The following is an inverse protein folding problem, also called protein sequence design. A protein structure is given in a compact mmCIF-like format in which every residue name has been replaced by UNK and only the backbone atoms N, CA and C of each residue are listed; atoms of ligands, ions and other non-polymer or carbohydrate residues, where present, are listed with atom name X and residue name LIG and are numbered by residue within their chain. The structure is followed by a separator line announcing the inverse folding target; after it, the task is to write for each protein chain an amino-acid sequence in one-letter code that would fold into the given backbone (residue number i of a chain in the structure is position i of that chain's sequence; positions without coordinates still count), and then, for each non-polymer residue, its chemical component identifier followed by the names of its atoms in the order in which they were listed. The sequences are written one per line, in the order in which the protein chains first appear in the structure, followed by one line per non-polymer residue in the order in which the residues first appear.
data_IF_856047461373
#
_entry.id   IF_856047461373
#
_cell.length_a   1.000
_cell.length_b   1.000
_cell.length_c   1.000
_cell.angle_alpha   90.00
_cell.angle_beta   90.00
_cell.angle_gamma   90.00
#
_symmetry.space_group_name_H-M   'P 1'
#
loop_
_entity.id
_entity.type
_entity.pdbx_description
1 polymer ?
#
# COMPACT_ATOMS: atom_id res chain seq x y z
N UNK A 1 -9.11 -26.15 12.99
CA UNK A 1 -9.37 -25.02 11.77
C UNK A 1 -9.90 -26.31 10.79
N UNK A 2 -10.65 -26.07 10.49
CA UNK A 2 -11.03 -26.61 9.21
C UNK A 2 -10.19 -25.32 7.34
N UNK A 3 -9.57 -25.97 7.06
CA UNK A 3 -9.05 -24.98 5.96
C UNK A 3 -10.15 -24.12 5.27
N UNK A 4 -10.27 -22.84 5.24
CA UNK A 4 -11.85 -22.47 4.61
C UNK A 4 -11.04 -22.97 3.11
N UNK A 5 -11.45 -23.86 2.25
CA UNK A 5 -11.68 -24.09 1.08
C UNK A 5 -12.21 -23.39 0.14
N UNK A 6 -11.73 -23.37 -1.18
CA UNK A 6 -12.75 -22.06 -2.15
C UNK A 6 -13.62 -23.17 -2.89
N UNK A 7 -15.45 -22.72 -2.73
CA UNK A 7 -16.42 -23.91 -3.09
C UNK A 7 -15.48 -24.01 -4.99
N UNK A 8 -16.02 -25.35 -4.84
CA UNK A 8 -15.98 -26.22 -6.69
C UNK A 8 -16.38 -25.49 -7.57
N UNK A 9 -15.88 -24.27 -7.83
CA UNK A 9 -16.84 -23.24 -9.19
C UNK A 9 -15.75 -23.43 -10.07
N UNK A 10 -16.31 -23.09 -10.90
CA UNK A 10 -15.27 -22.54 -12.12
C UNK A 10 -14.86 -21.27 -11.82
N UNK A 11 -13.58 -21.63 -12.72
CA UNK A 11 -12.49 -20.34 -12.17
C UNK A 11 -12.84 -18.97 -13.24
N UNK A 12 -13.17 -18.43 -13.82
CA UNK A 12 -14.05 -17.55 -14.12
C UNK A 12 -14.96 -16.96 -12.87
N UNK A 13 -15.83 -18.13 -12.81
CA UNK A 13 -17.02 -17.38 -11.91
C UNK A 13 -16.21 -16.97 -10.94
N UNK A 14 -15.57 -17.79 -9.98
CA UNK A 14 -14.56 -17.49 -8.95
C UNK A 14 -13.72 -15.93 -8.95
N UNK A 15 -13.30 -15.89 -10.52
CA UNK A 15 -12.39 -14.51 -10.33
C UNK A 15 -13.48 -13.79 -10.89
N UNK A 16 -14.44 -13.30 -11.05
CA UNK A 16 -15.90 -12.63 -11.10
C UNK A 16 -16.11 -12.09 -10.01
N UNK A 17 -16.37 -12.86 -8.85
CA UNK A 17 -16.91 -12.91 -7.28
C UNK A 17 -15.65 -11.73 -7.23
N UNK A 18 -14.14 -12.57 -6.71
CA UNK A 18 -12.95 -11.54 -6.27
C UNK A 18 -12.77 -10.28 -6.97
N UNK A 19 -13.44 -10.10 -8.10
CA UNK A 19 -13.14 -8.96 -8.70
C UNK A 19 -14.10 -7.92 -8.48
N UNK A 20 -15.12 -8.74 -7.76
CA UNK A 20 -16.75 -7.38 -7.29
C UNK A 20 -16.09 -7.53 -5.77
N UNK A 21 -15.60 -8.16 -5.17
CA UNK A 21 -15.47 -8.21 -3.55
C UNK A 21 -14.10 -7.17 -3.56
N UNK A 22 -13.12 -6.89 -4.42
CA UNK A 22 -11.79 -6.41 -4.73
C UNK A 22 -12.10 -5.04 -5.32
N UNK A 23 -13.08 -4.39 -6.02
CA UNK A 23 -13.60 -3.52 -6.41
C UNK A 23 -14.12 -2.73 -5.25
N UNK A 24 -14.83 -2.98 -4.28
CA UNK A 24 -14.73 -2.30 -3.01
C UNK A 24 -13.62 -1.87 -2.33
N UNK A 25 -12.69 -3.16 -2.04
CA UNK A 25 -11.51 -2.42 -1.16
C UNK A 25 -10.80 -3.85 -1.43
N UNK A 26 -9.19 -4.06 -1.44
CA UNK A 26 -8.48 -4.57 -1.15
C UNK A 26 -7.94 -5.82 -0.30
N UNK A 27 -8.51 -4.99 0.97
CA UNK A 27 -8.70 -5.98 2.24
C UNK A 27 -9.48 -6.91 2.66
N UNK A 28 -10.26 -6.87 1.22
CA UNK A 28 -11.43 -7.86 1.17
C UNK A 28 -10.96 -8.88 0.69
N UNK A 29 -9.67 -8.64 -0.17
CA UNK A 29 -9.40 -10.19 -1.04
C UNK A 29 -8.58 -11.23 0.23
N UNK A 30 -8.27 -10.89 1.54
CA UNK A 30 -7.91 -11.82 3.10
C UNK A 30 -8.44 -12.70 2.73
N UNK A 31 -9.62 -13.09 3.04
CA UNK A 31 -9.59 -14.46 3.20
C UNK A 31 -9.88 -15.35 1.68
N UNK A 32 -10.15 -14.93 0.58
CA UNK A 32 -9.41 -15.59 -1.03
C UNK A 32 -8.03 -16.01 -0.93
N UNK A 33 -7.07 -14.99 -0.08
CA UNK A 33 -5.49 -15.44 -0.48
C UNK A 33 -5.42 -16.57 0.76
N UNK A 34 -6.37 -16.41 2.06
CA UNK A 34 -6.37 -17.50 3.11
C UNK A 34 -6.62 -18.73 2.61
N UNK A 35 -7.58 -18.70 1.72
CA UNK A 35 -8.36 -19.73 0.78
C UNK A 35 -7.56 -21.14 0.19
N UNK A 36 -6.08 -20.96 0.72
CA UNK A 36 -5.28 -21.80 -0.08
C UNK A 36 -4.60 -21.39 -1.46
N UNK A 37 -3.57 -22.35 -1.89
CA UNK A 37 -2.79 -22.03 -3.21
C UNK A 37 -4.00 -21.37 -4.19
N UNK A 38 -5.32 -22.22 -4.27
CA UNK A 38 -6.03 -21.76 -5.67
C UNK A 38 -6.54 -20.00 -5.34
N UNK A 39 -6.65 -20.21 -4.23
CA UNK A 39 -7.43 -18.65 -3.77
C UNK A 39 -6.24 -17.89 -4.04
N UNK A 40 -5.04 -17.97 -3.46
CA UNK A 40 -3.94 -16.71 -4.03
C UNK A 40 -3.52 -16.72 -5.43
N UNK A 41 -3.75 -17.77 -6.54
CA UNK A 41 -3.43 -17.85 -7.58
C UNK A 41 -4.60 -16.73 -8.07
N UNK A 42 -5.96 -16.99 -7.93
CA UNK A 42 -7.31 -16.66 -8.23
C UNK A 42 -6.96 -14.65 -8.63
N UNK A 43 -6.94 -14.43 -6.68
CA UNK A 43 -6.58 -13.01 -6.55
C UNK A 43 -5.18 -12.54 -7.11
N UNK A 44 -4.60 -12.86 -7.51
CA UNK A 44 -3.47 -12.02 -8.33
C UNK A 44 -3.61 -12.67 -10.03
N UNK A 45 -4.68 -12.66 -10.35
CA UNK A 45 -5.21 -12.68 -11.65
C UNK A 45 -4.81 -11.68 -12.28
N UNK A 46 -4.72 -11.12 -13.58
CA UNK A 46 -4.34 -9.94 -13.70
C UNK A 46 -5.52 -9.09 -13.89
N UNK A 47 -6.90 -9.70 -14.74
CA UNK A 47 -7.75 -9.33 -14.42
C UNK A 47 -9.01 -8.39 -13.09
N UNK A 48 -8.71 -9.05 -12.09
CA UNK A 48 -8.98 -9.36 -10.61
C UNK A 48 -7.78 -8.19 -10.16
N UNK A 49 -6.77 -8.21 -10.17
CA UNK A 49 -5.73 -6.70 -9.57
C UNK A 49 -6.13 -5.49 -10.69
N UNK A 50 -6.11 -5.28 -12.41
CA UNK A 50 -6.64 -4.19 -12.41
C UNK A 50 -8.00 -3.41 -12.32
N UNK A 51 -9.23 -4.10 -11.47
CA UNK A 51 -9.60 -3.93 -11.06
C UNK A 51 -10.28 -3.33 -9.19
N UNK A 52 -9.16 -3.99 -8.81
CA UNK A 52 -9.22 -3.74 -7.03
C UNK A 52 -9.16 -2.43 -6.67
N UNK A 53 -9.69 -2.03 -6.23
CA UNK A 53 -9.68 -0.57 -5.45
C UNK A 53 -8.54 -1.07 -3.98
N UNK A 54 -7.70 -0.07 -4.48
CA UNK A 54 -6.41 -0.02 -3.76
C UNK A 54 -5.90 1.81 -3.09
N UNK A 55 -7.19 2.49 -2.87
CA UNK A 55 -7.05 3.74 -2.10
C UNK A 55 -6.50 3.32 -1.05
N UNK A 56 -7.26 2.42 -0.30
CA UNK A 56 -6.89 2.92 0.90
C UNK A 56 -5.20 2.04 1.20
N UNK A 57 -4.55 1.65 0.12
CA UNK A 57 -2.72 1.42 0.11
C UNK A 57 -2.46 2.50 0.09
N UNK A 58 -2.76 3.62 -0.20
CA UNK A 58 -2.24 4.75 -1.39
C UNK A 58 -2.91 6.27 -0.46
N UNK A 59 -3.92 6.10 0.79
CA UNK A 59 -3.85 6.58 1.31
C UNK A 59 -2.72 7.35 2.25
N UNK A 60 -2.48 8.98 2.27
CA UNK A 60 -1.51 9.36 2.58
C UNK A 60 -0.79 8.91 4.25
N UNK A 61 -1.89 8.24 5.00
CA UNK A 61 -1.41 7.42 6.32
C UNK A 61 -0.31 6.25 6.10
N UNK A 62 -1.15 5.21 4.95
CA UNK A 62 -0.93 4.08 4.39
C UNK A 62 0.34 4.09 3.31
N UNK A 63 0.17 4.84 2.63
CA UNK A 63 1.49 5.15 1.42
C UNK A 63 3.27 5.16 1.86
N UNK A 64 3.12 5.10 3.23
CA UNK A 64 4.52 4.16 3.36
C UNK A 64 4.80 2.81 3.96
N UNK A 65 3.58 2.16 3.64
CA UNK A 65 3.75 0.87 3.26
C UNK A 65 3.64 -0.06 2.21
N UNK A 66 3.78 0.49 1.00
CA UNK A 66 4.31 0.44 -0.12
C UNK A 66 6.00 0.18 -0.56
N UNK A 67 6.47 0.56 0.66
CA UNK A 67 8.23 1.11 0.62
C UNK A 67 8.34 -0.43 0.79
N UNK A 68 9.77 -0.29 0.09
CA UNK A 68 10.62 -1.57 0.15
C UNK A 68 10.52 -2.35 1.37
N UNK A 69 10.49 -3.37 1.32
CA UNK A 69 10.29 -4.49 2.72
C UNK A 69 8.98 -3.88 4.10
N UNK A 70 8.45 -3.43 3.64
CA UNK A 70 6.66 -3.25 3.92
C UNK A 70 5.90 -3.74 3.65
N UNK A 71 4.87 -4.20 4.28
CA UNK A 71 3.61 -4.97 4.72
C UNK A 71 3.26 -4.76 2.68
N UNK A 72 2.75 -3.72 1.91
CA UNK A 72 2.23 -3.62 0.68
C UNK A 72 3.07 -3.55 -0.43
N UNK A 73 4.43 -3.93 -0.23
CA UNK A 73 4.95 -3.71 -1.54
C UNK A 73 4.93 -4.72 -2.66
N UNK A 74 4.63 -6.01 -1.78
CA UNK A 74 4.86 -7.25 -2.77
C UNK A 74 3.17 -7.36 -4.15
N UNK A 75 2.13 -6.87 -3.11
CA UNK A 75 0.94 -6.79 -3.76
C UNK A 75 0.83 -5.75 -4.57
N UNK A 76 1.35 -4.50 -4.00
CA UNK A 76 2.00 -3.19 -5.13
C UNK A 76 2.43 -3.36 -5.84
N UNK A 77 3.29 -4.61 -6.30
CA UNK A 77 4.40 -4.36 -7.24
C UNK A 77 3.64 -5.36 -8.57
N UNK A 78 2.44 -6.60 -8.16
CA UNK A 78 1.85 -7.23 -8.46
C UNK A 78 0.94 -6.72 -9.11
N UNK A 79 0.40 -5.61 -8.81
CA UNK A 79 -0.50 -4.09 -9.10
C UNK A 79 -0.30 -3.49 -10.60
N UNK A 80 1.35 -2.97 -10.22
CA UNK A 80 1.66 -2.19 -10.88
C UNK A 80 2.25 -3.47 -12.27
N UNK A 81 2.43 -4.87 -12.38
CA UNK A 81 2.85 -5.38 -13.00
C UNK A 81 1.24 -6.06 -13.86
N UNK A 82 0.45 -5.81 -13.47
CA UNK A 82 -0.86 -6.23 -14.19
C UNK A 82 -1.40 -4.90 -14.77
N UNK A 83 -0.72 -4.12 -14.74
CA UNK A 83 -0.83 -2.42 -15.96
C UNK A 83 -2.43 -1.56 -14.91
N UNK A 84 -2.29 -2.03 -13.41
CA UNK A 84 -3.04 -0.83 -12.65
C UNK A 84 -3.01 0.14 -12.48
N UNK A 85 -3.58 1.60 -13.55
CA UNK A 85 -2.84 3.12 -13.29
C UNK A 85 -2.74 3.19 -12.42
N UNK A 86 -3.60 3.14 -11.26
CA UNK A 86 -2.97 4.18 -10.08
C UNK A 86 -2.26 3.62 -8.93
N UNK A 87 -1.58 2.31 -9.11
CA UNK A 87 -0.22 1.67 -8.57
C UNK A 87 0.53 1.97 -9.70
N UNK A 88 0.71 2.20 -10.86
CA UNK A 88 1.81 2.98 -11.55
C UNK A 88 2.23 4.19 -11.37
N UNK A 89 1.55 4.71 -11.37
CA UNK A 89 1.52 6.13 -10.64
C UNK A 89 2.20 6.31 -9.43
N UNK A 90 1.72 5.50 -8.27
CA UNK A 90 2.80 5.57 -7.04
C UNK A 90 4.14 5.07 -7.18
N UNK A 91 4.33 3.80 -7.59
CA UNK A 91 5.61 3.45 -7.96
C UNK A 91 6.70 4.62 -8.73
N UNK A 92 5.84 5.16 -9.65
CA UNK A 92 6.47 6.01 -10.63
C UNK A 92 7.08 7.12 -9.26
N UNK A 93 6.35 8.00 -9.11
CA UNK A 93 6.38 8.49 -7.56
C UNK A 93 7.55 7.93 -6.36
N UNK A 94 7.31 7.08 -6.19
CA UNK A 94 8.47 6.71 -5.25
C UNK A 94 9.58 6.09 -5.85
N UNK A 95 9.86 5.85 -6.76
CA UNK A 95 10.78 5.64 -7.48
C UNK A 95 11.76 6.76 -7.60
N UNK A 96 11.14 7.67 -8.22
CA UNK A 96 12.02 9.34 -8.08
C UNK A 96 13.09 9.43 -7.42
N UNK A 97 12.76 9.71 -5.93
CA UNK A 97 13.62 9.81 -4.95
C UNK A 97 14.32 8.81 -4.82
N UNK A 98 14.02 7.62 -5.08
CA UNK A 98 14.33 6.00 -4.83
C UNK A 98 16.20 5.85 -6.06
N UNK A 99 15.19 6.21 -7.46
CA UNK A 99 16.69 5.46 -7.79
C UNK A 99 16.61 6.81 -9.04
N UNK A 100 16.03 7.59 -9.06
CA UNK A 100 15.84 8.69 -9.75
C UNK A 100 14.72 9.19 -11.53
N UNK A 101 14.29 10.32 -11.76
CA UNK A 101 13.65 10.78 -12.56
C UNK A 101 13.68 9.69 -13.71
N UNK A 102 14.35 9.50 -14.45
CA UNK A 102 14.45 8.98 -15.47
C UNK A 102 13.92 7.72 -15.65
N UNK A 103 13.95 6.43 -14.62
CA UNK A 103 13.71 5.61 -14.03
C UNK A 103 11.92 5.45 -13.85
N UNK A 104 11.89 6.73 -13.37
CA UNK A 104 10.35 7.12 -12.38
C UNK A 104 9.84 7.21 -14.03
N UNK A 105 10.08 8.06 -14.68
CA UNK A 105 9.21 8.12 -16.48
C UNK A 105 8.81 6.96 -17.48
N UNK A 106 9.99 5.77 -17.36
CA UNK A 106 9.63 4.55 -18.01
C UNK A 106 8.53 3.65 -17.00
N UNK A 107 8.63 3.98 -15.77
CA UNK A 107 7.55 3.29 -15.27
C UNK A 107 6.02 4.24 -15.37
N UNK A 108 5.83 5.37 -15.21
CA UNK A 108 4.55 6.22 -15.84
C UNK A 108 4.72 6.20 -17.37
N UNK A 109 5.05 6.14 -18.46
CA UNK A 109 4.83 6.06 -19.67
C UNK A 109 4.15 5.39 -20.44
N UNK A 110 3.68 3.99 -19.54
CA UNK A 110 1.96 3.21 -20.39
C UNK A 110 0.59 3.89 -19.59
N UNK A 111 1.13 4.68 -18.93
CA UNK A 111 -0.10 5.59 -18.41
C UNK A 111 -0.50 6.73 -19.30
N UNK A 112 0.43 7.17 -19.93
CA UNK A 112 0.08 8.88 -20.66
C UNK A 112 -0.45 8.29 -21.91
N UNK A 113 -1.13 8.96 -22.59
CA UNK A 113 -2.17 9.79 -21.88
C UNK A 113 -3.04 9.79 -21.40
N UNK A 114 -3.74 8.37 -20.92
CA UNK A 114 -4.89 8.02 -20.85
C UNK A 114 -5.06 8.18 -18.55
N UNK A 115 -3.87 8.77 -18.11
CA UNK A 115 -3.59 9.62 -16.98
C UNK A 115 -3.64 10.23 -16.35
N UNK A 116 -4.25 11.67 -16.19
CA UNK A 116 -4.01 12.70 -16.09
C UNK A 116 -2.46 13.16 -14.63
N UNK A 117 -2.81 12.70 -13.46
CA UNK A 117 -1.99 12.90 -12.29
C UNK A 117 -0.10 11.90 -13.55
N UNK A 118 0.13 10.83 -13.98
CA UNK A 118 1.01 10.22 -14.35
C UNK A 118 1.41 11.25 -15.66
N UNK A 119 0.46 11.67 -16.31
CA UNK A 119 1.05 12.70 -17.60
C UNK A 119 1.39 13.97 -17.33
N UNK A 120 1.15 14.38 -15.95
CA UNK A 120 1.35 15.68 -15.45
C UNK A 120 2.96 15.45 -14.82
N UNK A 121 2.76 13.88 -14.10
CA UNK A 121 4.32 14.31 -13.66
C UNK A 121 5.05 13.78 -14.59
N UNK A 122 5.42 12.72 -15.30
CA UNK A 122 6.11 12.89 -16.53
C UNK A 122 6.56 14.13 -17.04
N UNK A 123 5.90 14.78 -17.39
CA UNK A 123 6.11 16.35 -18.07
C UNK A 123 6.86 17.15 -16.88
N UNK A 124 6.42 17.33 -15.49
CA UNK A 124 7.23 17.98 -14.71
C UNK A 124 8.76 17.04 -14.48
N UNK A 125 8.66 15.83 -14.88
CA UNK A 125 10.04 15.27 -14.42
C UNK A 125 11.03 15.39 -15.73
N UNK A 126 10.57 15.34 -16.99
CA UNK A 126 11.19 16.59 -18.10
C UNK A 126 11.87 17.50 -18.21
N UNK A 127 10.53 17.98 -17.27
CA UNK A 127 11.47 19.78 -17.08
C UNK A 127 13.02 19.90 -15.95
N UNK A 128 12.53 18.67 -15.13
CA UNK A 128 13.29 18.73 -14.09
C UNK A 128 14.99 18.45 -14.59
N UNK A 129 15.24 17.10 -15.80
CA UNK A 129 15.83 16.74 -16.30
C UNK A 129 16.46 17.67 -17.58
N UNK A 130 15.49 18.43 -18.03
CA UNK A 130 16.35 19.95 -18.96
C UNK A 130 15.94 19.40 -20.20
N UNK A 131 14.97 18.13 -20.61
CA UNK A 131 14.37 17.71 -21.72
C UNK A 131 13.39 18.42 -22.20
N UNK A 132 13.10 19.91 -21.89
CA UNK A 132 12.14 20.87 -22.55
C UNK A 132 11.58 20.82 -23.78
N UNK A 133 11.70 20.27 -24.90
CA UNK A 133 11.27 19.39 -26.31
C UNK A 133 10.07 18.40 -25.63
N UNK A 134 10.63 17.26 -24.59
CA UNK A 134 10.18 16.36 -24.57
C UNK A 134 8.80 16.45 -23.59
N UNK A 135 9.22 17.58 -22.29
CA UNK A 135 8.20 18.46 -21.70
C UNK A 135 7.07 18.85 -22.41
N UNK A 136 7.57 19.67 -23.46
CA UNK A 136 6.86 20.66 -24.29
C UNK A 136 5.59 19.22 -24.54
N UNK A 137 5.55 18.35 -25.48
CA UNK A 137 4.95 17.56 -26.12
C UNK A 137 3.95 16.72 -24.80
N UNK A 138 4.66 16.37 -23.94
CA UNK A 138 4.23 16.11 -23.03
C UNK A 138 2.47 16.75 -21.92
N UNK A 139 3.49 18.15 -21.94
CA UNK A 139 1.92 18.89 -21.58
C UNK A 139 1.18 19.30 -22.58
N UNK A 140 1.39 19.04 -23.92
CA UNK A 140 0.50 19.32 -25.05
C UNK A 140 -0.68 18.06 -24.70
N UNK A 141 -0.11 17.15 -24.60
CA UNK A 141 -0.82 15.34 -24.42
C UNK A 141 -1.43 16.14 -23.70
N UNK A 142 -0.98 16.30 -22.33
CA UNK A 142 -2.15 16.81 -21.23
C UNK A 142 -2.95 17.49 -20.75
N UNK A 143 -2.61 18.82 -22.04
CA UNK A 143 -3.53 20.12 -22.28
C UNK A 143 -4.68 19.19 -23.08
N UNK A 144 -4.57 18.29 -23.94
CA UNK A 144 -5.51 17.45 -24.74
C UNK A 144 -6.62 16.58 -24.15
N UNK A 145 -5.79 16.08 -23.56
CA UNK A 145 -6.70 14.49 -22.94
C UNK A 145 -7.52 15.20 -21.41
N UNK A 146 -6.73 16.29 -20.85
CA UNK A 146 -7.31 16.25 -19.40
C UNK A 146 -7.84 17.66 -19.19
N UNK A 147 -7.08 18.60 -18.80
CA UNK A 147 -7.36 20.12 -18.32
C UNK A 147 -6.35 21.01 -18.79
N UNK A 148 -6.44 22.36 -19.40
CA UNK A 148 -5.58 23.89 -19.68
C UNK A 148 -5.09 23.42 -18.38
N UNK A 149 -3.66 24.06 -19.07
CA UNK A 149 -2.19 24.24 -18.29
C UNK A 149 -2.25 24.75 -17.57
N UNK A 150 -3.17 26.44 -17.33
CA UNK A 150 -3.59 27.56 -16.52
C UNK A 150 -4.77 27.24 -15.10
N UNK A 151 -5.30 25.95 -15.94
CA UNK A 151 -6.53 25.79 -15.01
C UNK A 151 -6.15 25.36 -13.16
N UNK A 152 -7.01 25.69 -12.06
CA UNK A 152 -7.38 25.53 -10.95
C UNK A 152 -6.76 23.67 -10.43
N UNK A 153 -7.38 23.04 -11.80
CA UNK A 153 -7.47 21.86 -11.38
C UNK A 153 -6.00 20.72 -11.71
N UNK A 154 -5.24 21.41 -12.82
CA UNK A 154 -3.75 21.46 -12.82
C UNK A 154 -2.69 21.68 -12.21
N UNK A 155 -3.48 22.47 -11.18
CA UNK A 155 -2.62 23.22 -10.47
C UNK A 155 -2.77 22.36 -8.84
N UNK A 156 -4.01 22.22 -8.52
CA UNK A 156 -4.42 21.02 -7.61
C UNK A 156 -3.80 19.60 -8.11
N UNK A 157 -3.48 19.32 -8.99
CA UNK A 157 -3.10 17.91 -9.70
C UNK A 157 -1.43 18.25 -9.17
N UNK A 158 -0.85 19.41 -9.74
CA UNK A 158 0.23 19.62 -9.44
C UNK A 158 1.10 19.22 -7.98
N UNK A 159 0.75 20.19 -7.26
CA UNK A 159 0.41 20.19 -5.48
C UNK A 159 -0.11 19.60 -4.76
N UNK A 160 -0.55 18.15 -5.35
CA UNK A 160 -0.74 16.69 -4.95
C UNK A 160 0.28 16.02 -5.13
N UNK A 161 1.17 16.25 -6.70
CA UNK A 161 2.66 15.00 -6.96
C UNK A 161 3.78 15.75 -6.49
N UNK A 162 3.45 16.80 -5.88
CA UNK A 162 4.90 17.70 -4.68
C UNK A 162 4.62 16.99 -3.32
N UNK A 163 3.49 17.09 -3.20
CA UNK A 163 3.61 16.62 -1.29
C UNK A 163 2.85 15.25 -1.58
N UNK A 164 3.23 14.26 -2.78
CA UNK A 164 3.12 12.72 -2.37
C UNK A 164 4.72 12.61 -2.73
N UNK A 165 5.63 13.35 -3.45
CA UNK A 165 6.82 13.49 -3.42
C UNK A 165 7.47 13.32 -2.25
N UNK A 166 6.88 14.58 -1.31
CA UNK A 166 7.18 14.95 -0.16
C UNK A 166 7.61 13.40 0.71
N UNK A 167 5.77 13.01 0.89
CA UNK A 167 5.26 12.02 1.73
C UNK A 167 5.90 10.97 0.93
N UNK A 168 6.89 10.51 0.22
CA UNK A 168 8.05 9.06 0.07
C UNK A 168 9.36 9.48 0.30
N UNK A 169 9.79 10.66 0.82
CA UNK A 169 10.95 10.68 1.47
C UNK A 169 12.19 11.60 0.09
N UNK A 170 11.10 12.26 -0.62
CA UNK A 170 12.15 12.91 -1.53
C UNK A 170 13.18 13.75 -1.10
N UNK A 171 13.75 13.96 0.14
CA UNK A 171 14.50 14.36 0.82
C UNK A 171 16.02 14.54 0.24
N UNK A 172 16.15 13.44 -0.89
CA UNK A 172 17.56 13.38 -1.79
C UNK A 172 17.03 13.81 -3.09
N UNK A 173 15.86 14.15 -3.47
CA UNK A 173 15.73 15.18 -4.70
C UNK A 173 16.33 16.53 -4.57
N UNK A 174 16.87 16.53 -3.69
CA UNK A 174 17.84 17.89 -3.32
C UNK A 174 18.09 18.49 -4.14
N UNK A 175 18.13 20.32 -4.10
CA UNK A 175 17.86 21.49 -4.89
C UNK A 175 19.38 21.68 -5.46
N UNK A 176 20.57 20.38 -5.30
CA UNK A 176 21.26 20.79 -6.53
C UNK A 176 21.96 19.54 -7.69
N UNK A 177 20.79 18.34 -7.54
CA UNK A 177 21.05 17.46 -8.88
C UNK A 177 20.31 17.90 -9.57
N UNK A 178 18.90 18.36 -9.78
CA UNK A 178 18.71 18.74 -11.03
C UNK A 178 17.89 19.85 -11.35
N UNK A 179 18.26 21.12 -10.21
CA UNK A 179 18.13 22.54 -10.33
C UNK A 179 19.44 23.23 -11.55
N UNK A 180 20.73 22.51 -11.99
CA UNK A 180 21.29 22.95 -13.15
C UNK A 180 20.69 22.73 -14.32
N UNK A 181 20.21 20.99 -13.82
CA UNK A 181 19.43 20.71 -15.66
C UNK A 181 17.99 21.62 -15.61
N UNK A 182 17.87 22.22 -14.85
CA UNK A 182 16.21 22.74 -15.05
C UNK A 182 15.61 23.24 -15.98
N UNK A 183 14.69 23.06 -16.93
CA UNK A 183 15.16 23.50 -17.96
C UNK A 183 13.08 24.07 -18.58
N UNK A 184 12.41 24.77 -18.03
CA UNK A 184 10.92 25.07 -18.57
C UNK A 184 10.88 25.30 -19.83
N UNK A 185 9.89 24.80 -20.45
CA UNK A 185 9.44 24.78 -22.02
C UNK A 185 9.01 26.18 -22.29
N UNK A 186 9.59 26.82 -23.41
CA UNK A 186 9.29 28.42 -23.82
C UNK A 186 9.08 28.32 -25.18
N UNK A 187 7.95 28.12 -25.62
CA UNK A 187 7.45 27.67 -26.49
C UNK A 187 6.01 27.85 -27.25
N UNK A 188 5.28 27.67 -28.46
CA UNK A 188 3.81 28.03 -28.91
C UNK A 188 2.96 26.54 -28.06
N UNK A 189 3.54 25.95 -27.09
CA UNK A 189 2.53 25.02 -26.25
C UNK A 189 2.57 25.64 -25.20
N UNK A 190 3.49 25.95 -24.17
CA UNK A 190 3.52 26.62 -22.93
C UNK A 190 5.24 27.45 -23.13
N UNK A 191 4.78 28.60 -22.32
CA UNK A 191 5.74 29.88 -22.04
C UNK A 191 6.50 29.92 -20.85
N UNK A 192 7.25 30.32 -20.50
CA UNK A 192 8.09 30.85 -19.21
C UNK A 192 7.08 31.89 -19.15
N UNK A 193 6.80 32.15 -17.90
CA UNK A 193 5.54 33.36 -17.35
C UNK A 193 6.67 34.83 -17.18
N UNK A 194 6.40 35.58 -18.14
CA UNK A 194 7.52 37.15 -17.67
C UNK A 194 6.95 37.18 -16.42
N UNK A 195 6.07 36.86 -15.62
CA UNK A 195 5.17 37.56 -13.77
C UNK A 195 6.36 36.65 -13.03
N UNK A 196 7.31 35.37 -13.62
CA UNK A 196 8.16 34.67 -12.64
C UNK A 196 9.32 35.61 -11.72
N UNK A 197 9.90 37.05 -12.28
CA UNK A 197 10.84 37.22 -11.43
C UNK A 197 9.63 38.61 -11.15
N UNK A 198 8.88 38.96 -11.19
CA UNK A 198 8.01 39.98 -10.93
C UNK A 198 7.50 39.91 -9.40
N UNK A 199 7.03 38.55 -9.29
CA UNK A 199 6.14 37.65 -7.72
C UNK A 199 7.28 38.05 -6.64
N UNK A 200 8.98 38.71 -6.47
CA UNK A 200 9.76 38.46 -5.84
C UNK A 200 9.20 39.11 -4.27
N UNK A 201 8.94 38.39 -3.36
CA UNK A 201 8.80 39.00 -2.03
C UNK A 201 7.80 39.56 -1.17
N UNK A 202 7.34 40.49 -1.86
CA UNK A 202 6.57 41.75 -1.72
C UNK A 202 5.21 41.72 -2.06
N UNK A 203 4.23 41.51 -1.25
CA UNK A 203 2.61 41.57 -0.84
C UNK A 203 1.64 40.78 -1.74
N UNK A 204 2.66 39.72 -2.30
CA UNK A 204 1.44 38.63 -2.78
C UNK A 204 1.51 37.52 -2.66
N UNK A 205 1.04 36.49 -2.10
CA UNK A 205 1.09 35.45 -1.68
C UNK A 205 2.18 34.06 -2.87
N UNK A 206 3.29 33.86 -2.44
CA UNK A 206 3.82 32.80 -3.29
C UNK A 206 2.74 31.53 -3.98
N UNK A 207 2.16 31.71 -4.99
CA UNK A 207 1.28 30.47 -5.61
C UNK A 207 0.08 31.14 -5.72
N UNK A 208 0.06 32.30 -5.82
CA UNK A 208 -1.50 32.78 -6.32
C UNK A 208 -1.29 33.29 -7.56
N UNK A 209 -0.33 33.25 -8.62
CA UNK A 209 -0.80 33.66 -9.93
C UNK A 209 -0.68 32.30 -10.56
N UNK A 210 -1.95 32.19 -11.09
CA UNK A 210 -2.66 31.10 -12.41
C UNK A 210 -1.44 31.26 -13.15
N UNK A 211 -0.54 32.12 -13.72
CA UNK A 211 -0.19 32.27 -15.11
C UNK A 211 1.86 31.73 -14.51
N UNK A 212 2.36 31.56 -13.18
CA UNK A 212 3.38 30.95 -12.93
C UNK A 212 3.49 30.35 -12.08
N UNK A 213 2.22 29.56 -11.35
CA UNK A 213 2.27 28.73 -10.51
C UNK A 213 2.15 27.11 -10.78
N UNK A 214 2.05 26.72 -12.10
CA UNK A 214 2.91 25.68 -12.97
C UNK A 214 4.50 25.90 -13.02
N UNK A 215 5.05 26.78 -13.13
CA UNK A 215 6.23 26.64 -13.57
C UNK A 215 7.14 26.38 -11.80
N UNK A 216 6.30 27.33 -11.11
CA UNK A 216 6.66 27.38 -9.57
C UNK A 216 6.55 25.58 -8.63
N UNK A 217 5.49 25.01 -9.29
CA UNK A 217 4.98 23.30 -9.16
C UNK A 217 6.51 22.72 -9.62
N UNK A 218 6.73 22.99 -11.01
CA UNK A 218 8.02 22.18 -11.76
C UNK A 218 9.48 22.66 -10.80
N UNK A 219 9.48 23.97 -10.12
CA UNK A 219 10.99 24.58 -9.84
C UNK A 219 10.89 24.23 -7.83
N UNK A 220 9.80 23.52 -7.82
CA UNK A 220 9.31 23.55 -5.65
C UNK A 220 9.29 22.36 -5.81
N UNK A 221 9.07 21.17 -7.14
CA UNK A 221 9.37 19.81 -7.06
C UNK A 221 10.70 19.39 -7.04
N UNK A 222 11.54 20.29 -6.80
CA UNK A 222 13.03 20.63 -6.71
C UNK A 222 14.01 21.15 -5.45
N UNK A 223 13.13 22.28 -4.89
CA UNK A 223 13.15 23.13 -3.98
C UNK A 223 12.35 22.08 -2.54
N UNK A 224 12.79 20.89 -1.82
CA UNK A 224 12.16 20.79 -1.00
C UNK A 224 13.32 20.84 0.26
N UNK A 225 13.62 22.06 0.86
CA UNK A 225 13.62 22.62 1.71
C UNK A 225 12.92 22.61 2.86
N UNK A 226 13.36 21.77 4.10
CA UNK A 226 12.35 21.33 5.03
C UNK A 226 13.37 21.26 6.06
N UNK A 227 13.64 22.21 7.00
CA UNK A 227 14.21 21.89 8.54
C UNK A 227 13.61 21.17 9.27
N UNK A 228 14.46 19.52 9.65
CA UNK A 228 13.57 19.13 10.84
C UNK A 228 12.14 18.61 11.65
N UNK A 229 12.14 17.91 10.84
CA UNK A 229 10.44 16.86 11.86
C UNK A 229 10.75 15.70 11.15
N UNK A 230 11.64 14.54 11.51
CA UNK A 230 11.74 13.43 11.79
C UNK A 230 11.01 12.69 12.92
N UNK A 231 9.85 12.40 13.13
CA UNK A 231 8.98 11.95 14.35
C UNK A 231 9.31 10.57 13.95
N UNK A 232 9.76 9.66 15.13
CA UNK A 232 9.80 8.09 15.28
C UNK A 232 8.46 7.58 15.65
N UNK A 233 6.94 7.19 14.65
CA UNK A 233 6.12 6.71 15.42
C UNK A 233 6.09 5.84 16.35
N UNK A 234 7.10 5.23 16.53
CA UNK A 234 7.27 3.86 17.70
C UNK A 234 7.13 4.87 18.80
N UNK A 235 7.92 5.90 19.14
CA UNK A 235 8.18 6.38 19.90
C UNK A 235 7.99 7.86 20.73
N UNK A 236 7.37 8.82 19.89
CA UNK A 236 6.82 10.06 19.65
C UNK A 236 7.76 11.01 20.38
N UNK A 237 9.64 10.94 20.19
CA UNK A 237 10.42 11.47 20.25
C UNK A 237 11.11 12.07 18.48
N UNK A 238 11.57 13.39 18.63
CA UNK A 238 12.68 14.35 17.27
C UNK A 238 13.71 13.57 17.10
N UNK A 239 14.13 12.74 15.89
CA UNK A 239 15.39 12.50 15.71
C UNK A 239 15.83 13.29 15.07
N UNK A 240 17.03 13.76 15.35
CA UNK A 240 18.18 14.56 15.43
C UNK A 240 19.49 14.06 14.14
N UNK A 241 19.27 15.08 13.28
CA UNK A 241 20.59 14.13 11.95
C UNK A 241 21.67 15.45 12.93
N UNK A 242 22.61 14.71 13.46
CA UNK A 242 24.11 14.99 13.73
C UNK A 242 24.87 14.57 15.50
N UNK A 243 24.69 12.91 15.02
CA UNK A 243 26.46 12.32 15.94
C UNK A 243 26.89 11.31 15.31
N UNK A 244 28.01 11.62 14.55
CA UNK A 244 28.59 10.92 13.69
C UNK A 244 29.91 9.91 15.14
N UNK A 245 28.96 9.11 15.07
CA UNK A 245 29.70 7.70 15.47
C UNK A 245 29.03 6.59 15.30
N UNK A 246 28.77 5.95 14.37
CA UNK A 246 29.34 4.08 14.43
C UNK A 246 28.46 3.48 12.98
N UNK A 247 29.62 2.68 12.96
CA UNK A 247 29.66 1.81 11.57
C UNK A 247 28.93 0.53 11.08
N UNK A 248 28.47 0.74 9.73
CA UNK A 248 27.74 -0.92 9.39
C UNK A 248 28.56 -1.54 10.03
N UNK A 249 27.34 -2.42 11.28
CA UNK A 249 28.01 -3.69 11.20
C UNK A 249 26.65 -4.78 11.40
N UNK A 250 26.35 -5.66 10.61
CA UNK A 250 25.59 -6.23 10.87
C UNK A 250 26.21 -7.25 11.99
N UNK A 251 24.76 -6.89 13.17
CA UNK A 251 24.56 -8.06 14.19
C UNK A 251 23.29 -8.40 14.71
N UNK A 252 22.55 -9.58 14.58
CA UNK A 252 21.62 -10.12 15.57
C UNK A 252 21.59 -9.88 16.49
N UNK A 253 20.42 -9.36 17.18
CA UNK A 253 19.40 -8.99 18.78
C UNK A 253 20.74 -8.76 19.90
N UNK A 254 20.57 -7.40 20.37
CA UNK A 254 19.84 -7.74 22.26
C UNK A 254 19.73 -5.77 22.40
N UNK A 255 18.99 -5.61 23.74
CA UNK A 255 18.83 -4.27 24.01
C UNK A 255 17.80 -3.24 23.73
N UNK A 256 16.87 -2.99 23.50
CA UNK A 256 15.74 -3.04 24.84
C UNK A 256 14.79 -4.41 25.01
N UNK A 257 15.25 -5.37 26.13
CA UNK A 257 14.20 -5.39 26.89
C UNK A 257 13.51 -6.58 26.29
N UNK A 258 12.74 -6.50 25.05
CA UNK A 258 12.00 -7.89 24.21
C UNK A 258 11.87 -7.63 22.87
N UNK A 259 13.13 -9.26 22.30
CA UNK A 259 13.57 -8.75 20.96
C UNK A 259 11.55 -8.80 20.27
N UNK A 260 11.16 -8.09 19.47
CA UNK A 260 10.23 -8.42 18.75
C UNK A 260 10.48 -9.39 17.64
N UNK A 261 9.80 -10.60 17.82
CA UNK A 261 10.19 -11.55 16.81
C UNK A 261 9.42 -11.70 15.74
N UNK A 262 9.10 -11.25 14.59
CA UNK A 262 8.11 -11.64 13.45
C UNK A 262 8.05 -12.85 12.77
N UNK A 263 6.98 -13.28 13.00
CA UNK A 263 7.06 -14.92 11.91
C UNK A 263 6.48 -14.46 10.73
N UNK A 264 7.17 -15.07 9.89
CA UNK A 264 7.19 -15.39 8.33
C UNK A 264 6.56 -16.91 8.41
N UNK A 265 4.97 -17.16 7.86
CA UNK A 265 4.34 -18.09 7.21
C UNK A 265 5.01 -18.89 6.52
N UNK A 266 5.57 -20.14 7.28
CA UNK A 266 6.40 -21.47 6.74
C UNK A 266 5.32 -21.66 5.37
N UNK A 267 4.32 -21.56 5.16
CA UNK A 267 3.42 -22.41 3.64
C UNK A 267 3.35 -21.23 2.47
N UNK A 268 3.95 -19.73 2.91
CA UNK A 268 3.46 -18.88 2.04
C UNK A 268 4.86 -17.61 2.13
N UNK A 269 5.39 -17.38 0.77
CA UNK A 269 6.63 -16.51 1.21
C UNK A 269 5.63 -15.44 1.62
N UNK A 270 6.72 -13.94 2.06
CA UNK A 270 5.78 -12.34 1.88
C UNK A 270 5.52 -11.88 0.85
N UNK A 271 4.09 -12.30 0.68
CA UNK A 271 3.26 -11.67 -0.66
C UNK A 271 2.78 -9.93 -0.54
N UNK A 272 2.93 -9.58 0.68
CA UNK A 272 2.99 -8.43 0.95
C UNK A 272 1.05 -8.12 1.85
N UNK A 273 0.38 -9.52 1.68
CA UNK A 273 -0.87 -9.31 2.39
C UNK A 273 -0.93 -10.62 3.47
N UNK A 274 -0.07 -11.40 3.85
CA UNK A 274 0.16 -12.07 4.59
C UNK A 274 0.79 -11.19 5.89
N UNK A 275 0.02 -10.67 7.05
CA UNK A 275 0.17 -9.76 7.72
C UNK A 275 1.81 -10.10 8.96
N UNK A 276 2.90 -9.20 9.13
CA UNK A 276 3.57 -8.83 9.99
C UNK A 276 2.64 -8.36 11.09
N UNK A 277 2.42 -9.38 11.96
CA UNK A 277 1.67 -9.09 13.52
C UNK A 277 3.15 -9.33 14.54
N UNK A 278 3.20 -7.99 15.27
CA UNK A 278 4.07 -8.04 16.56
C UNK A 278 3.85 -8.96 17.42
N UNK A 279 4.84 -9.70 17.80
CA UNK A 279 4.87 -11.16 19.02
C UNK A 279 3.97 -10.51 19.96
N UNK A 280 3.45 -9.92 20.87
CA UNK A 280 2.88 -9.57 22.03
C UNK A 280 1.29 -9.40 21.48
N UNK A 281 1.09 -9.50 20.16
CA UNK A 281 -0.37 -9.09 19.38
C UNK A 281 -0.34 -10.80 18.78
N UNK A 282 0.26 -11.12 18.48
CA UNK A 282 -0.05 -12.43 17.61
C UNK A 282 0.21 -13.55 19.18
N UNK A 283 0.61 -13.72 19.95
CA UNK A 283 0.67 -14.29 21.27
C UNK A 283 -0.78 -14.18 22.19
N UNK A 284 -1.15 -12.86 22.15
CA UNK A 284 -2.24 -12.61 22.29
C UNK A 284 -3.76 -13.02 21.89
N UNK A 285 -3.54 -12.90 20.60
CA UNK A 285 -4.58 -13.48 19.41
C UNK A 285 -4.33 -15.07 19.65
N UNK A 286 -3.55 -15.58 19.59
CA UNK A 286 -3.02 -17.10 19.85
C UNK A 286 -3.50 -17.37 21.24
N UNK A 287 -3.60 -16.72 21.95
CA UNK A 287 -4.28 -17.67 23.80
C UNK A 287 -5.40 -17.03 23.98
N UNK A 288 -5.89 -16.25 23.19
CA UNK A 288 -7.45 -15.86 22.78
C UNK A 288 -7.96 -17.18 22.25
N UNK A 289 -7.57 -17.22 21.23
CA UNK A 289 -8.18 -18.53 20.06
C UNK A 289 -7.99 -19.96 21.21
N UNK A 290 -6.92 -20.06 21.86
CA UNK A 290 -6.73 -21.27 22.66
C UNK A 290 -7.75 -21.60 23.79
N UNK A 291 -8.08 -20.17 24.67
CA UNK A 291 -8.51 -20.32 25.63
C UNK A 291 -10.14 -20.50 25.17
N UNK A 292 -10.80 -20.05 23.89
CA UNK A 292 -11.81 -20.00 23.31
C UNK A 292 -11.87 -21.77 22.82
N UNK A 293 -10.89 -22.31 22.28
CA UNK A 293 -10.90 -23.34 22.19
C UNK A 293 -11.46 -24.40 23.18
N UNK A 294 -10.57 -24.58 24.25
CA UNK A 294 -10.43 -24.67 25.79
C UNK A 294 -11.36 -24.97 26.71
N UNK A 295 -12.78 -23.82 26.36
CA UNK A 295 -13.86 -23.37 26.68
C UNK A 295 -14.91 -24.56 25.97
N UNK A 296 -14.50 -24.41 24.80
CA UNK A 296 -15.44 -25.51 23.59
C UNK A 296 -15.42 -27.09 24.15
N UNK A 297 -13.88 -27.32 24.60
CA UNK A 297 -13.93 -28.70 24.77
C UNK A 297 -14.36 -28.83 25.82
N UNK A 298 -14.09 -27.97 26.85
CA UNK A 298 -14.87 -28.00 28.41
C UNK A 298 -16.26 -28.26 28.03
N UNK A 299 -16.78 -27.56 27.43
CA UNK A 299 -18.18 -27.48 27.54
C UNK A 299 -18.95 -29.12 26.66
N UNK A 300 -17.88 -29.63 25.69
CA UNK A 300 -17.80 -30.73 25.26
C UNK A 300 -18.05 -31.95 26.23
N UNK A 301 -16.68 -31.62 26.76
CA UNK A 301 -16.90 -32.50 27.78
C UNK A 301 -17.58 -32.76 29.32
N UNK A 302 -18.15 -31.74 29.47
CA UNK A 302 -19.21 -31.46 30.49
C UNK A 302 -20.91 -32.23 29.61
N UNK A 303 -20.42 -32.17 28.28
CA UNK A 303 -22.01 -32.59 27.04
C UNK A 303 -21.79 -34.18 27.63
N UNK A 304 -20.67 -34.71 27.60
CA UNK A 304 -20.48 -35.94 27.23
C UNK A 304 -20.55 -36.68 28.45
N UNK A 305 -19.83 -36.40 29.91
CA UNK A 305 -20.79 -36.71 31.01
C UNK A 305 -22.00 -36.91 31.26
N UNK A 306 -22.73 -36.22 30.56
CA UNK A 306 -24.36 -36.35 30.78
C UNK A 306 -24.96 -37.22 30.21
N UNK A 307 -24.14 -38.01 28.58
CA UNK A 307 -24.60 -38.89 28.35
C UNK A 307 -23.94 -39.81 28.48
N UNK A 308 -22.89 -40.05 29.58
CA UNK A 308 -22.79 -41.44 30.15
C UNK A 308 -23.84 -41.77 31.30
N UNK A 309 -24.10 -40.82 31.65
CA UNK A 309 -24.95 -40.61 33.19
C UNK A 309 -26.46 -41.49 32.58
N UNK A 310 -26.61 -40.97 31.31
CA UNK A 310 -27.52 -41.43 30.68
C UNK A 310 -27.39 -42.74 30.09
N UNK A 311 -26.55 -43.50 29.87
CA UNK A 311 -26.19 -44.59 29.18
C UNK A 311 -26.21 -45.63 30.52
N UNK A 312 -25.76 -45.15 31.55
CA UNK A 312 -25.78 -45.75 32.80
C UNK A 312 -27.25 -46.08 33.50
N UNK A 313 -27.92 -45.57 33.35
CA UNK A 313 -29.49 -45.70 33.48
C UNK A 313 -30.21 -46.44 32.41
N UNK A 314 -30.00 -46.72 31.27
CA UNK A 314 -30.37 -47.47 30.60
C UNK A 314 -30.01 -48.97 30.87
N UNK A 315 -28.58 -48.66 31.22
CA UNK A 315 -27.90 -50.29 31.43
C UNK A 315 -29.02 -50.77 32.56
N UNK A 316 -29.25 -50.12 33.75
CA UNK A 316 -29.90 -50.31 34.71
C UNK A 316 -31.15 -50.81 34.39
N UNK A 317 -32.19 -49.77 33.70
CA UNK A 317 -33.46 -49.93 33.10
C UNK A 317 -33.07 -51.64 32.43
N UNK A 318 -32.54 -52.11 31.41
CA UNK A 318 -32.08 -53.19 30.94
C UNK A 318 -32.22 -54.41 31.34
N UNK A 319 -30.53 -54.17 32.28
CA UNK A 319 -30.79 -55.65 33.38
C UNK A 319 -31.79 -55.93 34.21
N UNK A 320 -32.70 -55.19 34.74
CA UNK A 320 -34.30 -54.97 35.55
C UNK A 320 -34.86 -55.55 34.53
N UNK A 321 -35.03 -55.30 33.21
CA UNK A 321 -35.95 -55.38 32.50
C UNK A 321 -35.69 -57.09 32.08
N UNK A 322 -34.36 -57.73 31.51
CA UNK A 322 -34.04 -58.93 31.49
C UNK A 322 -34.18 -59.73 32.68
N UNK A 323 -34.16 -59.38 33.54
CA UNK A 323 -34.31 -59.87 34.81
C UNK A 323 -36.22 -60.23 35.21
N UNK A 324 -36.68 -59.21 34.90
CA UNK A 324 -38.38 -59.49 34.37
C UNK A 324 -38.58 -60.56 33.89
N UNK A 325 -38.14 -60.11 32.40
CA UNK A 325 -38.45 -61.22 31.75
C UNK A 325 -38.01 -62.80 31.88
N UNK A 326 -36.96 -63.27 32.46
CA UNK A 326 -36.55 -64.02 32.76
C UNK A 326 -37.38 -64.75 33.92
N UNK A 327 -37.86 -64.02 34.31
CA UNK A 327 -39.12 -64.43 35.62
C UNK A 327 -40.94 -64.69 35.18
N UNK A 328 -40.74 -64.90 33.73
CA UNK A 328 -42.15 -64.73 33.03
C UNK A 328 -41.82 -65.87 32.47
N UNK A 329 -41.12 -66.86 31.97
CA UNK A 329 -40.75 -67.78 31.43
C UNK A 329 -41.03 -69.27 32.13
#
# INVERSE_FOLDING_TARGET
MEAHVLPNLPQEIVCKIIELVGEESFYNLGPFLRAGKRGYALTHEPSVLKKCDVSEMEDGFVTCQIRQGCQFREFHLKCVSAGKRKTIYYEGLLTAPSIGLKESIKILEPNVPMHGFSTLAVAIFNVCLGNDKEASKVFQLFATYHHDLRSDDTCEMGESIENQLKAFGAEDLNCNKYRESFKFPDDGVIKTPRCVYGHDYADNLEGDCKNCRLFWICQNSLDVDFQQLGWCLVCGHALRQNDSNFGIRIISTEAAAIPKKYFVCKDFKNDGLHRKQEWTAAIEDETRRLKKTVEDHESKIRSLGRVEYRIDRIDEDAQKNDGEIANLG
#
